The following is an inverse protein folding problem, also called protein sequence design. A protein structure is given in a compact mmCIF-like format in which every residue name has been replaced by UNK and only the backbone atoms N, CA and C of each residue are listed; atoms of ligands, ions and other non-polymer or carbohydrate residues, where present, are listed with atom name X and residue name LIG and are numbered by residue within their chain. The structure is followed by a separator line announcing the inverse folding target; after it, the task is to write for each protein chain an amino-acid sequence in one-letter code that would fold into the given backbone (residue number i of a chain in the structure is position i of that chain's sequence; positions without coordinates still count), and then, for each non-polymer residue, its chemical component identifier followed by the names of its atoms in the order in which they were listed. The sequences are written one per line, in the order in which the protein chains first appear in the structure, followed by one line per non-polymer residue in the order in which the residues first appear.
data_IF_543244859758
#
_entry.id   IF_543244859758
#
_cell.length_a   1.000
_cell.length_b   1.000
_cell.length_c   1.000
_cell.angle_alpha   90.00
_cell.angle_beta   90.00
_cell.angle_gamma   90.00
#
_symmetry.space_group_name_H-M   'P 1'
#
loop_
_entity.id
_entity.type
_entity.pdbx_description
1 polymer ?
#
# COMPACT_ATOMS: atom_id res chain seq x y z
N UNK A 1 -11.26 8.66 41.12
CA UNK A 1 -10.44 9.58 40.59
C UNK A 1 -8.89 8.38 39.81
N UNK A 2 -10.02 8.03 38.40
CA UNK A 2 -8.89 7.13 37.32
C UNK A 2 -8.36 8.50 36.46
N UNK A 3 -7.28 8.58 36.54
CA UNK A 3 -6.09 9.35 35.37
C UNK A 3 -6.25 8.39 34.41
N UNK A 4 -6.32 8.09 33.18
CA UNK A 4 -6.27 7.04 32.36
C UNK A 4 -4.49 8.18 31.69
N UNK A 5 -3.93 7.36 32.02
CA UNK A 5 -2.47 7.70 30.37
C UNK A 5 -3.07 7.94 29.74
N UNK A 6 -2.61 8.34 28.72
CA UNK A 6 -2.96 8.41 27.25
C UNK A 6 -1.55 8.69 26.61
N UNK A 7 -0.87 7.72 26.65
CA UNK A 7 0.85 7.93 26.16
C UNK A 7 1.08 6.56 26.16
N UNK A 8 0.70 5.50 25.96
CA UNK A 8 1.03 4.24 25.42
C UNK A 8 1.37 3.74 24.10
N UNK A 9 2.21 4.81 23.59
CA UNK A 9 2.80 4.27 22.45
C UNK A 9 4.20 5.06 22.36
N UNK A 10 4.76 4.13 23.11
CA UNK A 10 6.43 4.51 23.56
C UNK A 10 7.35 5.12 22.52
N UNK A 11 7.43 5.52 21.39
CA UNK A 11 8.20 6.31 20.86
C UNK A 11 8.30 7.97 20.68
N UNK A 12 8.69 8.39 20.46
CA UNK A 12 8.90 9.69 20.46
C UNK A 12 8.75 10.93 19.19
N UNK A 13 8.11 11.86 19.31
CA UNK A 13 7.90 12.40 17.87
C UNK A 13 9.24 13.15 17.57
N UNK A 14 9.42 12.48 16.24
CA UNK A 14 11.10 13.38 15.68
C UNK A 14 10.83 14.70 14.95
N UNK A 15 9.28 14.91 14.21
CA UNK A 15 9.69 16.10 13.15
C UNK A 15 8.24 16.41 13.53
N UNK A 16 7.71 17.56 13.16
CA UNK A 16 6.59 17.60 12.65
C UNK A 16 6.05 18.32 11.21
N UNK A 17 5.66 17.95 10.12
CA UNK A 17 5.18 19.06 8.93
C UNK A 17 3.97 19.37 8.74
N UNK A 18 4.17 20.64 8.06
CA UNK A 18 2.38 20.99 7.60
C UNK A 18 2.57 20.96 6.02
N UNK A 19 1.32 21.24 5.44
CA UNK A 19 1.36 21.02 3.64
C UNK A 19 1.14 22.46 3.23
N UNK A 20 2.52 22.89 2.52
CA UNK A 20 2.61 24.11 2.00
C UNK A 20 1.92 23.41 0.32
N UNK A 21 1.46 25.17 0.37
CA UNK A 21 0.69 24.63 -1.67
C UNK A 21 1.81 24.06 -2.53
N UNK A 22 1.51 22.67 -3.03
CA UNK A 22 1.92 22.04 -3.81
C UNK A 22 1.57 20.43 -3.55
N UNK A 23 2.15 20.08 -5.15
CA UNK A 23 1.67 18.55 -4.64
C UNK A 23 2.65 17.48 -4.45
N UNK A 24 3.67 17.66 -3.44
CA UNK A 24 4.50 17.62 -2.95
C UNK A 24 5.17 17.74 -1.53
N UNK A 25 5.48 17.12 -0.55
CA UNK A 25 6.17 16.84 0.49
C UNK A 25 7.14 16.44 0.65
N UNK A 26 8.42 17.33 0.73
CA UNK A 26 9.75 16.72 1.18
C UNK A 26 9.79 16.23 2.59
N UNK A 27 10.37 14.89 3.39
CA UNK A 27 10.61 14.57 4.36
C UNK A 27 11.80 14.09 4.73
N UNK A 28 12.61 14.50 5.73
CA UNK A 28 13.78 14.10 5.95
C UNK A 28 14.72 13.16 6.40
N UNK A 29 15.48 12.78 6.92
CA UNK A 29 15.70 11.45 7.47
C UNK A 29 15.71 11.25 8.19
N UNK A 30 14.72 11.54 9.17
CA UNK A 30 13.83 11.00 10.47
C UNK A 30 13.06 10.09 10.18
N UNK A 31 12.73 9.81 8.85
CA UNK A 31 12.10 8.41 9.22
C UNK A 31 12.27 7.93 8.16
N UNK A 32 12.12 6.44 7.62
CA UNK A 32 12.46 5.95 6.29
C UNK A 32 10.74 5.61 5.80
N UNK A 33 10.22 6.31 5.00
CA UNK A 33 8.88 6.28 4.25
C UNK A 33 8.39 4.57 3.78
N UNK A 34 9.51 4.38 3.69
CA UNK A 34 9.33 3.37 2.72
C UNK A 34 8.57 1.99 3.29
N UNK A 35 9.66 1.93 4.73
CA UNK A 35 9.76 0.88 5.59
C UNK A 35 8.76 1.23 7.29
N UNK A 36 8.27 2.72 7.11
CA UNK A 36 7.78 3.21 8.09
C UNK A 36 5.94 2.39 8.49
N UNK A 37 5.65 2.52 9.61
CA UNK A 37 3.66 2.44 9.66
C UNK A 37 3.27 3.64 9.58
N UNK A 38 2.23 3.33 8.69
CA UNK A 38 1.69 4.59 7.98
C UNK A 38 0.21 4.66 8.90
N UNK A 39 -0.19 5.35 9.70
CA UNK A 39 -1.29 5.47 10.56
C UNK A 39 -1.94 6.72 10.13
N UNK A 40 -3.44 7.15 10.62
CA UNK A 40 -4.41 8.48 10.02
C UNK A 40 -4.93 8.72 11.79
N UNK A 41 -4.34 9.78 11.65
CA UNK A 41 -5.11 10.52 13.00
C UNK A 41 -5.94 12.22 12.35
N UNK A 42 -7.73 11.27 12.51
CA UNK A 42 -8.04 12.41 11.80
C UNK A 42 -8.33 12.63 10.29
N UNK A 43 -7.25 14.21 10.43
CA UNK A 43 -6.95 14.74 8.92
C UNK A 43 -5.19 14.51 8.93
N UNK A 44 -4.59 14.14 9.86
CA UNK A 44 -3.39 14.18 10.08
C UNK A 44 -3.09 12.54 9.82
N UNK A 45 -1.54 12.21 9.20
CA UNK A 45 -1.04 11.46 9.17
C UNK A 45 0.29 11.09 9.60
N UNK A 46 0.46 10.22 10.30
CA UNK A 46 1.48 9.64 11.15
C UNK A 46 2.44 8.18 10.83
N UNK A 47 3.61 8.73 10.66
CA UNK A 47 4.49 7.55 10.10
C UNK A 47 5.48 7.33 10.95
N UNK A 48 4.95 6.17 11.77
CA UNK A 48 5.97 5.40 12.47
C UNK A 48 7.42 4.77 12.46
N UNK A 49 8.64 4.80 12.83
CA UNK A 49 9.71 4.22 12.59
C UNK A 49 9.62 2.76 12.92
N UNK A 50 10.49 2.12 12.83
CA UNK A 50 10.76 0.54 13.15
C UNK A 50 11.32 1.08 15.18
N UNK A 51 11.83 1.55 15.30
CA UNK A 51 12.33 2.33 16.14
C UNK A 51 10.94 2.92 17.54
N UNK A 52 9.50 2.75 17.02
CA UNK A 52 9.00 3.51 17.73
C UNK A 52 8.43 4.85 17.55
N UNK A 53 9.48 5.26 16.88
CA UNK A 53 9.44 7.22 17.02
C UNK A 53 8.66 7.40 15.78
N UNK A 54 8.28 8.87 15.75
CA UNK A 54 7.28 9.46 14.40
C UNK A 54 7.48 10.43 14.14
N UNK A 55 6.79 10.58 12.96
CA UNK A 55 6.79 12.02 12.33
C UNK A 55 5.29 12.07 12.68
N UNK A 56 4.45 13.50 12.63
CA UNK A 56 3.49 13.56 12.31
C UNK A 56 3.36 14.59 11.18
N UNK A 57 2.75 14.58 9.79
CA UNK A 57 2.03 15.56 9.17
C UNK A 57 0.56 15.91 8.81
N UNK A 58 0.60 17.05 9.48
CA UNK A 58 -0.87 17.98 10.10
C UNK A 58 -1.45 17.79 8.55
N UNK A 59 -2.60 17.83 8.23
CA UNK A 59 -3.43 18.37 7.73
C UNK A 59 -3.67 17.26 6.03
N UNK A 60 -2.94 16.41 6.15
CA UNK A 60 -2.33 15.35 5.40
C UNK A 60 -3.64 14.76 4.08
N UNK A 61 -4.14 14.51 4.94
CA UNK A 61 -6.10 14.28 4.47
C UNK A 61 -6.79 15.17 4.41
N UNK A 62 -6.49 16.76 5.06
CA UNK A 62 -7.50 17.66 4.44
C UNK A 62 -7.77 17.70 3.13
N UNK A 63 -6.99 17.69 2.07
CA UNK A 63 -7.22 17.43 0.39
C UNK A 63 -7.38 16.49 -0.36
N UNK A 64 -8.27 16.08 -1.68
CA UNK A 64 -8.54 15.47 -2.36
C UNK A 64 -8.03 15.66 -3.66
N UNK A 65 -6.85 15.25 -4.45
CA UNK A 65 -5.72 13.99 -3.97
C UNK A 65 -4.81 15.32 -3.38
N UNK A 66 -4.27 14.75 -1.92
CA UNK A 66 -3.11 15.31 -1.24
C UNK A 66 -1.92 14.96 -1.71
N UNK A 67 -1.01 15.42 -1.38
CA UNK A 67 0.56 15.50 -1.68
C UNK A 67 1.55 14.20 -1.72
N UNK A 68 2.24 13.77 -2.95
CA UNK A 68 2.74 12.99 -2.69
C UNK A 68 3.71 12.79 -1.51
N UNK A 69 4.37 12.24 -0.96
CA UNK A 69 5.92 12.14 0.02
C UNK A 69 6.88 11.84 -0.78
N UNK A 70 7.66 12.51 -0.91
CA UNK A 70 9.52 12.45 -1.23
C UNK A 70 10.28 12.31 0.09
N UNK A 71 11.19 10.90 -0.16
CA UNK A 71 11.55 9.98 1.07
C UNK A 71 13.26 11.64 0.67
N UNK A 72 14.33 11.79 1.61
CA UNK A 72 15.25 12.54 1.83
C UNK A 72 15.84 12.29 0.57
N UNK A 73 16.21 10.24 0.13
CA UNK A 73 17.07 9.85 -1.10
C UNK A 73 16.11 10.12 -2.51
N UNK A 74 14.70 11.19 -2.36
CA UNK A 74 14.22 11.49 -3.64
C UNK A 74 12.91 10.41 -4.28
N UNK A 75 13.43 9.56 -3.59
CA UNK A 75 12.14 8.39 -3.46
C UNK A 75 10.58 9.06 -3.51
N UNK A 76 9.72 9.10 -4.58
CA UNK A 76 8.50 9.23 -4.63
C UNK A 76 7.36 8.41 -4.10
N UNK A 77 6.77 8.59 -2.82
CA UNK A 77 5.03 7.83 -2.66
C UNK A 77 3.95 8.34 -3.09
N UNK A 78 3.01 8.01 -3.84
CA UNK A 78 2.33 8.56 -4.23
C UNK A 78 0.49 8.78 -2.96
N UNK A 79 0.16 9.98 -3.37
CA UNK A 79 -0.94 9.89 -2.09
C UNK A 79 -1.56 8.70 -2.26
N UNK A 80 -1.92 8.07 -3.03
CA UNK A 80 -2.83 6.98 -3.29
C UNK A 80 -1.94 5.81 -2.32
N UNK A 81 -0.90 5.40 -2.71
CA UNK A 81 0.13 4.92 -1.68
C UNK A 81 0.08 4.65 -0.66
N UNK A 82 0.00 6.17 -0.11
CA UNK A 82 0.03 6.66 1.80
C UNK A 82 -1.18 6.41 1.89
N UNK A 83 -2.35 6.93 1.49
CA UNK A 83 -3.68 6.40 1.63
C UNK A 83 -4.42 4.73 1.89
N UNK A 84 -3.84 3.73 0.76
CA UNK A 84 -3.71 2.55 1.50
C UNK A 84 -2.92 2.37 2.15
N UNK A 85 -1.83 2.51 2.77
CA UNK A 85 -0.87 2.18 3.42
C UNK A 85 -1.25 2.89 5.39
N UNK A 86 -2.00 3.82 4.99
CA UNK A 86 -2.81 4.66 6.46
C UNK A 86 -3.85 3.63 6.77
N UNK A 87 -4.21 3.35 5.98
CA UNK A 87 -5.71 2.58 6.29
C UNK A 87 -7.00 3.28 6.00
N UNK A 88 -8.12 3.24 6.39
CA UNK A 88 -9.39 4.27 5.97
C UNK A 88 -9.47 4.96 6.82
N UNK A 89 -9.79 6.23 5.92
CA UNK A 89 -10.08 7.69 6.56
C UNK A 89 -11.34 7.75 7.62
N UNK A 90 -11.82 8.51 8.47
CA UNK A 90 -13.33 8.85 9.22
C UNK A 90 -14.32 9.19 8.72
N UNK A 91 -13.95 9.48 6.93
CA UNK A 91 -15.31 9.61 6.16
C UNK A 91 -15.33 8.91 5.57
N UNK A 92 -14.78 7.43 5.79
CA UNK A 92 -14.93 6.21 5.03
C UNK A 92 -16.24 5.45 5.72
N UNK A 93 -17.05 6.19 7.03
CA UNK A 93 -18.14 5.62 7.94
C UNK A 93 -19.45 6.07 7.47
N UNK A 94 -19.49 6.92 6.66
CA UNK A 94 -20.57 8.33 6.31
C UNK A 94 -21.22 7.16 4.70
N UNK A 95 -21.78 5.96 4.75
CA UNK A 95 -23.29 5.59 4.06
C UNK A 95 -23.05 6.11 2.39
N UNK A 96 -22.44 4.36 2.46
CA UNK A 96 -24.23 3.98 1.43
C UNK A 96 -23.10 2.70 0.38
N UNK A 97 -23.53 1.41 0.53
CA UNK A 97 -23.15 0.26 -0.10
C UNK A 97 -21.55 -0.55 0.69
N UNK A 98 -21.91 -1.36 1.41
CA UNK A 98 -21.48 -2.38 1.84
C UNK A 98 -21.67 -3.34 0.57
N UNK A 99 -20.77 -2.93 -0.56
CA UNK A 99 -20.36 -3.98 -1.28
C UNK A 99 -19.41 -3.78 -2.61
N UNK A 100 -18.23 -2.99 -2.46
CA UNK A 100 -17.46 -3.67 -3.32
C UNK A 100 -15.67 -2.67 -2.91
N UNK A 101 -15.25 -3.77 -1.93
CA UNK A 101 -14.54 -4.80 -1.83
C UNK A 101 -15.18 -5.63 -2.97
N UNK A 102 -14.22 -5.33 -3.97
CA UNK A 102 -14.64 -5.62 -5.41
C UNK A 102 -14.21 -7.49 -5.24
N UNK A 103 -15.15 -8.19 -6.05
CA UNK A 103 -14.40 -9.30 -6.10
C UNK A 103 -12.83 -10.32 -5.95
N UNK A 104 -12.71 -11.15 -5.21
CA UNK A 104 -11.05 -11.52 -5.25
C UNK A 104 -10.43 -11.49 -6.52
N UNK A 105 -9.21 -10.16 -6.58
CA UNK A 105 -8.90 -9.81 -7.79
C UNK A 105 -7.94 -11.32 -8.15
N UNK A 106 -7.55 -12.03 -7.39
CA UNK A 106 -6.21 -13.30 -7.48
C UNK A 106 -6.00 -13.96 -5.78
N UNK A 107 -5.71 -15.28 -5.83
CA UNK A 107 -5.43 -16.04 -5.39
C UNK A 107 -3.98 -16.64 -5.16
N UNK A 108 -3.28 -16.33 -3.75
CA UNK A 108 -2.04 -16.97 -2.76
C UNK A 108 -2.06 -18.67 -3.81
N UNK A 109 -1.06 -18.87 -4.43
CA UNK A 109 -0.58 -19.59 -4.95
C UNK A 109 0.35 -20.09 -4.37
N UNK A 110 1.55 -19.99 -4.01
CA UNK A 110 2.26 -20.33 -2.70
C UNK A 110 2.44 -19.33 -1.44
N UNK A 111 3.02 -20.03 -0.73
CA UNK A 111 3.86 -19.11 0.51
C UNK A 111 4.57 -19.80 1.42
N UNK A 112 5.45 -18.98 1.77
CA UNK A 112 6.36 -19.61 3.10
C UNK A 112 6.81 -18.30 3.87
N UNK A 113 7.08 -18.31 5.07
CA UNK A 113 6.91 -17.56 5.94
C UNK A 113 6.14 -16.69 6.97
N UNK A 114 6.25 -15.42 6.86
CA UNK A 114 5.31 -14.69 7.71
C UNK A 114 4.92 -14.16 5.94
N UNK A 115 3.60 -14.09 5.93
CA UNK A 115 3.26 -12.95 4.81
C UNK A 115 1.76 -12.64 5.74
N UNK A 116 1.52 -11.33 5.07
CA UNK A 116 0.37 -10.39 5.70
C UNK A 116 -0.50 -9.19 4.82
N UNK A 117 -1.81 -9.21 4.97
CA UNK A 117 -2.59 -8.51 4.02
C UNK A 117 -3.34 -7.68 4.96
N UNK A 118 -2.95 -6.25 4.56
CA UNK A 118 -3.83 -5.45 4.96
C UNK A 118 -5.01 -5.28 4.67
N UNK A 119 -5.99 -5.34 4.50
CA UNK A 119 -7.28 -4.95 3.58
C UNK A 119 -7.12 -3.22 3.41
N UNK A 120 -8.46 -2.92 2.98
CA UNK A 120 -9.01 -1.56 2.54
C UNK A 120 -9.87 -1.21 3.73
N UNK A 121 -10.24 -1.78 4.62
CA UNK A 121 -10.95 -1.59 5.62
C UNK A 121 -10.29 -1.22 6.55
N UNK A 122 -9.27 -1.55 6.58
CA UNK A 122 -8.01 -1.68 7.60
C UNK A 122 -8.22 -3.07 8.74
N UNK A 123 -8.59 -4.21 8.39
CA UNK A 123 -8.40 -5.26 8.58
C UNK A 123 -7.08 -5.38 8.59
N UNK A 124 -6.33 -6.69 9.03
CA UNK A 124 -4.99 -7.46 8.76
C UNK A 124 -5.45 -8.75 9.15
N UNK A 125 -4.76 -9.67 8.16
CA UNK A 125 -4.73 -10.89 8.23
C UNK A 125 -3.39 -11.37 7.96
N UNK A 126 -3.33 -12.60 8.15
CA UNK A 126 -1.91 -13.83 8.18
C UNK A 126 -2.46 -13.97 6.90
N UNK A 127 -1.73 -14.51 5.42
CA UNK A 127 -1.88 -14.99 4.21
C UNK A 127 -1.61 -16.41 4.29
N UNK A 128 -2.23 -17.14 3.71
CA UNK A 128 -1.83 -18.51 3.49
C UNK A 128 -2.44 -18.96 2.52
N UNK A 129 -1.68 -19.92 2.23
CA UNK A 129 -2.29 -20.86 0.48
C UNK A 129 -3.61 -21.11 0.47
N UNK A 130 -4.15 -20.60 -0.86
CA UNK A 130 -5.65 -20.65 -1.32
C UNK A 130 -6.43 -19.43 -0.60
N UNK A 131 -5.43 -18.58 0.27
CA UNK A 131 -6.47 -17.15 0.81
C UNK A 131 -6.12 -16.35 -0.60
N UNK A 132 -8.01 -15.51 -0.53
CA UNK A 132 -7.92 -14.79 -1.48
C UNK A 132 -7.22 -13.33 -1.23
N UNK A 133 -7.31 -12.32 -2.33
CA UNK A 133 -6.44 -11.18 -2.26
C UNK A 133 -7.06 -9.87 -3.11
N UNK A 134 -7.21 -8.86 -2.92
CA UNK A 134 -8.24 -7.93 -2.96
C UNK A 134 -7.65 -6.92 -3.45
N UNK A 135 -8.83 -5.78 -4.63
CA UNK A 135 -8.22 -4.72 -4.55
C UNK A 135 -7.57 -3.41 -3.48
N UNK A 136 -6.51 -3.03 -3.30
CA UNK A 136 -6.44 -1.97 -2.55
C UNK A 136 -5.63 -2.87 -1.34
N UNK A 137 -5.40 -3.88 -1.00
CA UNK A 137 -4.66 -4.63 -0.02
C UNK A 137 -3.23 -4.59 -0.01
N UNK A 138 -2.71 -4.04 1.43
CA UNK A 138 -1.22 -3.83 1.17
C UNK A 138 -0.44 -5.19 1.58
N UNK A 139 0.69 -5.63 0.79
CA UNK A 139 0.89 -7.18 1.07
C UNK A 139 2.23 -6.83 1.95
N UNK A 140 2.57 -7.49 2.45
CA UNK A 140 3.90 -7.86 3.50
C UNK A 140 4.51 -9.03 3.78
N UNK A 141 5.80 -9.22 3.22
CA UNK A 141 6.39 -10.33 3.91
C UNK A 141 7.59 -9.87 4.92
N UNK A 142 7.29 -10.87 6.00
CA UNK A 142 9.09 -11.10 6.88
C UNK A 142 10.00 -11.33 6.65
N UNK A 143 11.22 -11.74 7.35
CA UNK A 143 12.22 -12.62 7.17
C UNK A 143 12.35 -13.98 6.74
N UNK A 144 12.88 -14.01 5.83
CA UNK A 144 12.71 -15.48 5.08
C UNK A 144 10.90 -15.53 4.08
N UNK A 145 10.31 -14.63 4.54
CA UNK A 145 9.03 -14.95 3.70
C UNK A 145 8.96 -14.69 2.09
N UNK A 146 7.78 -15.21 1.70
CA UNK A 146 7.60 -15.51 0.64
C UNK A 146 6.03 -15.65 0.11
N UNK A 147 5.79 -14.84 -0.91
CA UNK A 147 4.48 -15.38 -1.45
C UNK A 147 4.55 -15.55 -3.29
N UNK A 148 3.74 -15.96 -3.49
CA UNK A 148 2.92 -15.85 -5.55
C UNK A 148 1.74 -15.94 -5.54
N UNK A 149 1.05 -15.30 -5.61
CA UNK A 149 0.18 -14.84 -6.26
C UNK A 149 -0.50 -14.98 -7.89
N UNK A 150 -1.97 -15.88 -8.27
CA UNK A 150 -2.08 -15.90 -9.52
C UNK A 150 -3.53 -14.65 -9.31
N UNK A 151 -3.65 -13.99 -10.32
CA UNK A 151 -4.65 -12.89 -10.79
C UNK A 151 -5.30 -13.61 -11.55
N UNK A 152 -6.01 -12.88 -11.84
CA UNK A 152 -7.83 -13.10 -12.53
C UNK A 152 -7.43 -13.15 -13.99
N UNK A 153 -6.16 -12.44 -14.26
CA UNK A 153 -6.19 -12.53 -15.75
C UNK A 153 -5.17 -13.41 -16.47
N UNK A 154 -4.55 -14.53 -14.77
CA UNK A 154 -3.32 -15.04 -15.35
C UNK A 154 -1.90 -14.57 -15.10
N UNK A 155 -2.10 -13.36 -14.48
CA UNK A 155 -0.65 -13.01 -14.25
C UNK A 155 -0.47 -13.24 -13.08
N UNK A 156 0.94 -13.85 -13.05
CA UNK A 156 1.97 -14.14 -12.06
C UNK A 156 2.27 -13.25 -10.88
N UNK A 157 2.52 -12.64 -9.65
CA UNK A 157 3.10 -12.14 -8.87
C UNK A 157 3.54 -12.50 -8.16
N UNK A 158 5.35 -12.68 -7.98
CA UNK A 158 6.20 -13.49 -6.46
C UNK A 158 6.84 -12.29 -5.67
N UNK A 159 6.89 -12.39 -5.00
CA UNK A 159 7.27 -11.24 -3.76
C UNK A 159 8.17 -12.19 -2.88
N UNK A 160 9.60 -11.84 -2.77
CA UNK A 160 10.76 -12.53 -1.37
C UNK A 160 10.70 -12.07 -0.20
N UNK A 161 11.83 -12.54 0.59
CA UNK A 161 11.94 -11.53 2.10
C UNK A 161 11.39 -10.15 2.60
N UNK A 162 10.97 -9.09 3.16
CA UNK A 162 11.04 -8.04 3.34
C UNK A 162 10.41 -6.68 2.74
N UNK A 163 9.55 -7.36 1.69
CA UNK A 163 8.70 -7.24 0.74
C UNK A 163 7.39 -6.36 0.76
N UNK A 164 7.33 -4.95 0.65
CA UNK A 164 5.93 -4.48 0.80
C UNK A 164 5.38 -3.88 -0.93
N UNK A 165 4.39 -4.82 -0.96
CA UNK A 165 3.51 -4.24 -1.75
C UNK A 165 2.34 -3.72 -1.95
N UNK A 166 1.22 -2.85 -2.79
CA UNK A 166 -0.14 -2.06 -2.78
C UNK A 166 -0.03 -2.83 -4.03
N UNK A 167 -1.76 -3.89 -4.26
CA UNK A 167 -2.58 -4.20 -5.26
C UNK A 167 -3.28 -2.77 -5.61
N UNK A 168 -2.87 -2.30 -6.35
CA UNK A 168 -3.23 -0.86 -6.56
C UNK A 168 -4.92 -1.15 -7.71
N UNK A 169 -4.66 -1.90 -8.51
CA UNK A 169 -5.50 -1.92 -9.09
C UNK A 169 -5.97 -3.43 -10.26
N UNK A 170 -6.79 -4.08 -10.40
CA UNK A 170 -6.94 -4.99 -11.26
C UNK A 170 -8.43 -5.03 -11.55
N UNK A 171 -8.50 -4.83 -13.09
CA UNK A 171 -9.87 -4.47 -14.21
C UNK A 171 -9.71 -5.67 -14.76
N UNK A 172 -10.40 -6.46 -14.76
CA UNK A 172 -10.44 -7.45 -16.15
C UNK A 172 -11.51 -7.67 -16.51
N UNK A 173 -11.99 -7.68 -18.22
CA UNK A 173 -13.24 -8.46 -18.64
C UNK A 173 -12.67 -9.18 -20.18
N UNK A 174 -12.95 -10.29 -19.58
CA UNK A 174 -12.55 -11.59 -20.15
C UNK A 174 -13.27 -11.26 -21.49
N UNK A 175 -14.95 -10.77 -21.47
CA UNK A 175 -15.16 -10.73 -23.17
C UNK A 175 -15.35 -9.79 -23.44
N UNK A 176 -14.73 -8.79 -23.15
CA UNK A 176 -13.98 -7.17 -23.77
C UNK A 176 -12.92 -7.00 -24.26
N UNK A 177 -12.17 -7.98 -23.81
CA UNK A 177 -10.56 -7.80 -24.10
C UNK A 177 -9.78 -6.37 -23.55
N UNK A 178 -10.15 -6.33 -22.43
CA UNK A 178 -10.36 -4.47 -21.54
C UNK A 178 -9.90 -4.72 -20.50
N UNK A 179 -8.28 -4.44 -20.16
CA UNK A 179 -8.21 -4.39 -18.52
C UNK A 179 -7.11 -3.89 -17.78
N UNK A 180 -7.09 -3.40 -16.88
CA UNK A 180 -5.73 -2.86 -16.12
C UNK A 180 -5.04 -3.52 -14.95
N UNK A 181 -3.67 -3.72 -14.99
CA UNK A 181 -3.41 -4.67 -14.19
C UNK A 181 -2.25 -3.21 -13.44
N UNK A 182 -2.49 -2.90 -12.15
CA UNK A 182 -1.48 -1.45 -11.42
C UNK A 182 -0.92 -2.84 -9.84
N UNK A 183 0.28 -2.45 -9.95
CA UNK A 183 0.77 -2.79 -8.56
C UNK A 183 1.94 -2.00 -8.12
N UNK A 184 1.68 -1.09 -6.68
CA UNK A 184 3.23 -0.34 -6.03
C UNK A 184 4.03 -1.32 -5.32
N UNK A 185 4.99 -1.18 -5.50
CA UNK A 185 6.21 -2.05 -5.32
C UNK A 185 6.90 -0.57 -3.80
N UNK A 186 6.93 -0.91 -2.65
CA UNK A 186 7.57 -0.17 -1.76
C UNK A 186 9.36 -0.61 -1.82
N UNK A 187 9.28 -1.76 -1.01
CA UNK A 187 10.48 -2.67 -1.02
C UNK A 187 10.29 -4.30 -1.56
N UNK A 188 11.32 -4.52 -1.72
CA UNK A 188 11.64 -6.06 -2.25
C UNK A 188 11.94 -6.78 -3.09
N UNK A 189 12.21 -7.96 -3.24
CA UNK A 189 12.16 -8.56 -4.49
C UNK A 189 11.52 -8.83 -4.99
N UNK A 190 11.29 -9.12 -6.69
CA UNK A 190 9.57 -9.49 -6.59
C UNK A 190 10.22 -9.68 -8.21
N UNK A 191 9.05 -10.98 -8.78
CA UNK A 191 8.79 -11.81 -10.75
C UNK A 191 7.31 -11.25 -10.41
N UNK A 192 7.19 -10.86 -11.56
CA UNK A 192 5.87 -10.41 -12.52
C UNK A 192 6.09 -11.72 -13.66
N UNK A 193 5.55 -12.09 -14.27
CA UNK A 193 4.88 -12.63 -15.13
C UNK A 193 3.64 -12.81 -15.69
N UNK A 194 3.58 -11.46 -16.71
CA UNK A 194 2.37 -10.72 -17.35
C UNK A 194 1.08 -12.62 -17.77
N UNK A 195 0.04 -11.83 -17.70
CA UNK A 195 -1.14 -12.51 -18.03
C UNK A 195 -1.96 -11.75 -19.36
N UNK A 196 -3.36 -11.99 -19.21
CA UNK A 196 -3.77 -11.48 -20.59
C UNK A 196 -4.41 -10.17 -20.78
N UNK A 197 -3.98 -9.49 -19.59
CA UNK A 197 -4.23 -8.00 -19.79
C UNK A 197 -2.70 -7.01 -20.65
N UNK A 198 -1.64 -7.94 -20.51
CA UNK A 198 -0.48 -7.75 -20.95
C UNK A 198 -0.39 -8.06 -22.59
N UNK A 199 -1.31 -9.31 -22.79
CA UNK A 199 -1.35 -10.14 -24.21
C UNK A 199 -2.63 -8.76 -24.98
N UNK A 200 -3.33 -8.27 -24.84
CA UNK A 200 -4.14 -7.69 -25.26
C UNK A 200 -3.51 -6.04 -25.23
N UNK A 201 -3.50 -5.53 -24.16
CA UNK A 201 -2.57 -3.99 -24.14
C UNK A 201 -1.50 -3.80 -22.88
N UNK A 202 -0.41 -4.20 -23.82
CA UNK A 202 1.00 -3.91 -22.26
C UNK A 202 1.09 -2.82 -21.91
N UNK A 203 0.61 -1.54 -22.22
CA UNK A 203 0.41 0.00 -21.85
C UNK A 203 -0.62 -0.39 -20.40
N UNK A 204 -1.41 -0.96 -20.41
CA UNK A 204 -2.54 -1.26 -19.20
C UNK A 204 -1.96 -2.37 -18.06
N UNK A 205 -0.76 -2.34 -18.43
CA UNK A 205 0.00 -3.51 -16.88
C UNK A 205 1.53 -2.28 -16.15
N UNK A 206 1.12 -2.04 -15.33
CA UNK A 206 1.91 -1.02 -15.02
C UNK A 206 2.79 -1.36 -13.14
N UNK A 207 3.93 -1.31 -12.99
CA UNK A 207 4.46 -1.79 -12.37
C UNK A 207 5.21 -0.36 -11.35
N UNK A 208 4.86 0.33 -10.32
CA UNK A 208 5.25 1.48 -9.73
C UNK A 208 6.20 1.57 -8.56
N UNK A 209 7.50 2.13 -8.64
CA UNK A 209 8.46 2.22 -7.31
C UNK A 209 8.39 3.14 -7.17
N UNK A 210 9.32 3.35 -5.99
CA UNK A 210 9.53 4.56 -5.34
C UNK A 210 10.45 5.79 -6.56
N UNK A 211 10.84 4.99 -7.13
CA UNK A 211 12.02 5.71 -7.99
C UNK A 211 11.55 5.48 -9.68
N UNK A 212 10.67 4.85 -10.05
CA UNK A 212 9.82 4.70 -11.00
C UNK A 212 8.79 3.91 -11.21
N UNK A 213 8.55 4.08 -12.76
CA UNK A 213 7.17 3.07 -13.45
C UNK A 213 7.95 1.93 -14.45
N UNK A 214 8.08 0.69 -14.02
CA UNK A 214 7.94 -0.34 -15.17
C UNK A 214 6.95 -0.71 -16.00
N UNK A 215 7.14 0.01 -17.40
CA UNK A 215 6.12 -0.85 -18.25
C UNK A 215 6.41 -2.12 -18.43
N UNK A 216 5.40 -2.97 -18.70
CA UNK A 216 5.24 -4.30 -20.00
C UNK A 216 5.29 -3.78 -20.99
N UNK A 217 5.77 -4.60 -22.19
CA UNK A 217 6.31 -4.05 -23.90
C UNK A 217 6.46 -5.52 -24.11
#
# INVERSE_FOLDING_TARGET
MFVLDSDDAGGSPLAEYSISDGNSLQLGEEVQPIVADYARDGVDLTLTAETGDFIVVHDYFASFPGPDLITAGGAKISYDVVAKLAGPGPVAQSSTTQSDAGGPIGEVAEITGTVTAKHLDGTSDQLVEGASVYQGDVLETGSGGFFSIEFVDETQFSMGENGRAVLDEMVYNPSGGNGTFGVSLLQGVFSLVSGQIAKDDPENVSVKTPVGTIGIR
#
